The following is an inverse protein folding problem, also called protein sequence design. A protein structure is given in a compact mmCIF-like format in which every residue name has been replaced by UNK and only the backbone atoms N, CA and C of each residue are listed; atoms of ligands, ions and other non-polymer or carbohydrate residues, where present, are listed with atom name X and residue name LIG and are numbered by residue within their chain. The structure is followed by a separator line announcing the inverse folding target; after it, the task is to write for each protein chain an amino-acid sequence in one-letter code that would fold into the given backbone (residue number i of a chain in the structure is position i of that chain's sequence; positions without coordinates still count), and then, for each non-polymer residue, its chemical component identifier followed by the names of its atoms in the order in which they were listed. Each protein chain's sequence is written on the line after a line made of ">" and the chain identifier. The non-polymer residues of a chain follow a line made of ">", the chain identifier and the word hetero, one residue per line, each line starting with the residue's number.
data_IF_692432328601
#
_entry.id   IF_692432328601
#
_cell.length_a   1.000
_cell.length_b   1.000
_cell.length_c   1.000
_cell.angle_alpha   90.00
_cell.angle_beta   90.00
_cell.angle_gamma   90.00
#
_symmetry.space_group_name_H-M   'P 1'
#
loop_
_entity.id
_entity.type
_entity.pdbx_description
1 polymer ?
#
# COMPACT_ATOMS: atom_id res chain seq x y z
N UNK A 1 67.63 67.46 -59.31
CA UNK A 1 66.81 67.50 -58.73
C UNK A 1 65.53 67.42 -58.44
N UNK A 2 65.02 66.47 -59.20
CA UNK A 2 63.44 65.76 -59.17
C UNK A 2 64.01 64.50 -58.37
N UNK A 3 65.24 63.62 -58.29
CA UNK A 3 65.26 62.60 -57.10
C UNK A 3 65.01 62.39 -55.99
N UNK A 4 65.06 63.94 -55.58
CA UNK A 4 64.82 63.61 -53.95
C UNK A 4 63.46 64.03 -53.74
N UNK A 5 62.49 65.01 -54.71
CA UNK A 5 61.12 64.77 -54.21
C UNK A 5 60.28 63.50 -54.56
N UNK A 6 60.12 62.67 -55.22
CA UNK A 6 59.48 61.19 -55.21
C UNK A 6 60.12 60.01 -54.36
N UNK A 7 60.97 60.91 -53.55
CA UNK A 7 62.01 59.96 -52.08
C UNK A 7 60.92 60.56 -51.38
N UNK A 8 61.05 62.00 -51.03
CA UNK A 8 59.92 62.20 -49.71
C UNK A 8 58.39 61.87 -49.64
N UNK A 9 58.22 62.01 -50.89
CA UNK A 9 56.65 61.28 -51.80
C UNK A 9 56.34 60.14 -51.11
N UNK A 10 57.19 59.31 -51.82
CA UNK A 10 57.17 57.56 -50.79
C UNK A 10 56.86 57.79 -49.31
N UNK A 11 58.26 58.15 -48.94
CA UNK A 11 58.13 58.62 -47.23
C UNK A 11 57.12 58.67 -46.82
N UNK A 12 56.31 59.96 -47.53
CA UNK A 12 54.88 60.10 -47.01
C UNK A 12 53.48 59.61 -46.95
N UNK A 13 53.35 58.36 -48.35
CA UNK A 13 52.59 57.48 -48.50
C UNK A 13 53.06 56.14 -46.98
N UNK A 14 54.17 55.99 -47.11
CA UNK A 14 54.20 54.79 -46.07
C UNK A 14 54.21 55.48 -44.65
N UNK A 15 54.84 56.60 -43.90
CA UNK A 15 53.74 57.18 -42.96
C UNK A 15 52.57 56.87 -43.08
N UNK A 16 51.87 57.23 -43.86
CA UNK A 16 50.00 57.48 -43.67
C UNK A 16 49.70 56.11 -44.19
N UNK A 17 50.10 55.10 -44.54
CA UNK A 17 49.75 53.48 -44.59
C UNK A 17 50.36 53.19 -43.28
N UNK A 18 51.02 53.37 -42.80
CA UNK A 18 51.57 52.86 -41.13
C UNK A 18 50.79 53.65 -40.17
N UNK A 19 50.33 54.80 -40.23
CA UNK A 19 49.19 55.73 -39.33
C UNK A 19 47.63 54.58 -39.65
N UNK A 20 47.43 54.04 -40.63
CA UNK A 20 46.01 53.93 -41.41
C UNK A 20 46.29 52.77 -40.78
N UNK A 21 47.30 51.69 -41.06
CA UNK A 21 47.02 50.35 -40.22
C UNK A 21 47.25 50.50 -38.62
N UNK A 22 48.03 51.31 -37.89
CA UNK A 22 47.93 51.22 -36.72
C UNK A 22 46.52 51.85 -35.84
N UNK A 23 45.82 52.76 -36.77
CA UNK A 23 44.20 53.24 -36.94
C UNK A 23 43.28 51.85 -36.47
N UNK A 24 43.17 51.34 -37.52
CA UNK A 24 42.96 50.14 -38.24
C UNK A 24 42.78 48.89 -36.60
N UNK A 25 43.82 48.51 -36.64
CA UNK A 25 44.75 47.58 -35.12
C UNK A 25 44.17 48.79 -34.53
N UNK A 26 43.62 49.90 -33.86
CA UNK A 26 43.58 50.07 -32.66
C UNK A 26 41.82 49.91 -32.30
N UNK A 27 41.08 50.52 -33.08
CA UNK A 27 39.48 50.36 -33.95
C UNK A 27 39.24 48.30 -33.73
N UNK A 28 40.01 47.52 -34.38
CA UNK A 28 40.02 45.95 -33.76
C UNK A 28 40.12 45.51 -32.54
N UNK A 29 40.92 46.28 -31.78
CA UNK A 29 40.95 45.91 -30.03
C UNK A 29 40.18 46.62 -29.27
N UNK A 30 39.46 47.73 -30.09
CA UNK A 30 38.20 48.02 -28.68
C UNK A 30 37.30 47.57 -29.47
N UNK A 31 36.87 47.20 -31.08
CA UNK A 31 35.82 46.25 -31.05
C UNK A 31 35.93 44.68 -30.06
N UNK A 32 37.12 44.46 -29.84
CA UNK A 32 37.31 42.97 -29.32
C UNK A 32 36.66 43.32 -27.72
N UNK A 33 37.12 44.51 -27.52
CA UNK A 33 36.82 44.71 -26.16
C UNK A 33 35.68 44.48 -25.98
N UNK A 34 34.90 45.52 -26.38
CA UNK A 34 33.75 45.68 -25.98
C UNK A 34 32.32 44.38 -26.52
N UNK A 35 33.00 43.31 -27.67
CA UNK A 35 32.26 42.46 -27.73
C UNK A 35 32.65 41.22 -26.43
N UNK A 36 33.97 41.71 -25.79
CA UNK A 36 34.52 40.83 -24.68
C UNK A 36 33.59 41.11 -23.60
N UNK A 37 33.15 42.57 -23.18
CA UNK A 37 32.20 42.81 -22.20
C UNK A 37 30.37 43.01 -22.36
N UNK A 38 30.62 42.70 -23.71
CA UNK A 38 28.95 42.20 -23.50
C UNK A 38 28.70 40.87 -23.18
N UNK A 39 29.49 40.25 -23.83
CA UNK A 39 29.16 38.81 -23.84
C UNK A 39 29.74 38.92 -21.98
N UNK A 40 30.41 38.98 -21.22
CA UNK A 40 30.51 38.61 -20.02
C UNK A 40 29.37 39.15 -19.35
N UNK A 41 28.38 40.29 -19.69
CA UNK A 41 27.50 40.70 -19.36
C UNK A 41 25.88 40.03 -19.23
N UNK A 42 26.31 39.70 -20.51
CA UNK A 42 25.26 38.18 -20.71
C UNK A 42 25.41 36.83 -20.27
N UNK A 43 26.62 36.77 -19.87
CA UNK A 43 27.15 35.28 -18.92
C UNK A 43 26.69 35.73 -17.69
N UNK A 44 27.06 36.87 -16.98
CA UNK A 44 26.66 37.29 -15.92
C UNK A 44 24.50 37.16 -15.57
N UNK A 45 24.32 38.04 -16.58
CA UNK A 45 22.48 37.96 -16.79
C UNK A 45 22.02 36.28 -16.63
N UNK A 46 22.73 35.50 -17.40
CA UNK A 46 22.25 34.08 -17.24
C UNK A 46 22.55 33.42 -16.26
N UNK A 47 23.70 33.63 -15.82
CA UNK A 47 23.78 33.30 -14.36
C UNK A 47 22.86 34.02 -13.33
N UNK A 48 22.44 35.09 -13.03
CA UNK A 48 21.58 35.35 -12.25
C UNK A 48 19.99 34.68 -12.67
N UNK A 49 19.61 34.47 -13.61
CA UNK A 49 18.50 33.76 -13.91
C UNK A 49 18.56 32.18 -13.40
N UNK A 50 19.44 31.70 -13.51
CA UNK A 50 19.81 30.32 -13.26
C UNK A 50 19.94 29.97 -11.51
N UNK A 51 20.11 31.38 -10.62
CA UNK A 51 20.28 31.12 -9.78
C UNK A 51 18.87 31.28 -9.17
N UNK A 52 18.41 32.57 -9.53
CA UNK A 52 16.77 33.07 -9.35
C UNK A 52 15.82 31.29 -9.22
N UNK A 53 15.97 30.44 -10.55
CA UNK A 53 15.11 29.34 -11.26
C UNK A 53 15.52 28.72 -10.18
N UNK A 54 16.54 28.48 -9.21
CA UNK A 54 17.28 27.43 -8.72
C UNK A 54 16.53 27.86 -7.27
N UNK A 55 16.49 28.85 -6.95
CA UNK A 55 15.62 29.37 -5.33
C UNK A 55 14.50 29.35 -5.64
N UNK A 56 13.61 29.47 -6.96
CA UNK A 56 12.39 29.10 -6.68
C UNK A 56 12.21 27.88 -6.66
N UNK A 57 13.02 27.30 -7.89
CA UNK A 57 12.50 24.99 -7.57
C UNK A 57 13.04 24.98 -5.95
N UNK A 58 14.09 25.22 -5.31
CA UNK A 58 14.30 24.91 -4.01
C UNK A 58 13.24 25.17 -2.99
N UNK A 59 12.27 26.44 -2.99
CA UNK A 59 11.20 27.52 -2.62
C UNK A 59 9.84 26.13 -2.70
N UNK A 60 9.98 25.91 -3.79
CA UNK A 60 8.78 24.82 -4.63
C UNK A 60 8.76 23.43 -3.82
N UNK A 61 10.29 22.86 -3.80
CA UNK A 61 10.62 21.54 -3.11
C UNK A 61 10.04 21.85 -1.98
N UNK A 62 10.37 22.54 -0.94
CA UNK A 62 10.43 22.56 0.28
C UNK A 62 8.17 22.83 0.43
N UNK A 63 7.94 23.37 -0.10
CA UNK A 63 6.79 23.94 0.25
C UNK A 63 5.62 22.72 -0.16
N UNK A 64 6.44 21.64 -0.99
CA UNK A 64 5.41 20.61 -1.29
C UNK A 64 5.88 19.25 0.04
N UNK A 65 7.41 19.38 0.21
CA UNK A 65 7.61 18.82 1.11
C UNK A 65 6.95 18.41 2.73
N UNK A 66 6.62 19.84 2.80
CA UNK A 66 5.82 20.62 3.97
C UNK A 66 3.98 19.89 3.94
N UNK A 67 3.76 20.36 3.03
CA UNK A 67 2.33 19.79 3.00
C UNK A 67 2.33 18.17 2.47
N UNK A 68 3.22 17.22 2.61
CA UNK A 68 2.90 15.98 1.87
C UNK A 68 3.17 15.51 3.11
N UNK A 69 4.00 16.14 4.03
CA UNK A 69 4.11 15.72 5.71
C UNK A 69 2.97 16.14 6.48
N UNK A 70 2.35 17.08 6.48
CA UNK A 70 0.90 17.33 7.28
C UNK A 70 -0.26 16.66 6.54
N UNK A 71 0.02 16.04 5.51
CA UNK A 71 -1.65 15.06 5.26
C UNK A 71 -0.84 13.59 5.59
N UNK A 72 0.30 13.35 5.60
CA UNK A 72 0.41 11.96 6.25
C UNK A 72 0.19 11.85 7.82
N UNK A 73 0.47 13.40 8.30
CA UNK A 73 0.49 13.16 9.93
C UNK A 73 -1.52 13.13 9.70
N UNK A 74 -2.17 14.08 9.20
CA UNK A 74 -3.52 13.84 9.19
C UNK A 74 -3.81 13.06 9.20
N UNK A 75 -3.61 11.58 8.29
CA UNK A 75 -4.26 10.80 7.65
C UNK A 75 -3.55 9.82 8.73
N UNK A 76 -2.53 9.54 9.23
CA UNK A 76 -2.19 8.77 10.73
C UNK A 76 -3.09 9.10 11.70
N UNK A 77 -3.31 10.26 12.57
CA UNK A 77 -3.90 10.89 13.26
C UNK A 77 -5.51 9.95 13.24
N UNK A 78 -6.05 10.48 12.11
CA UNK A 78 -7.27 9.69 11.60
C UNK A 78 -7.45 8.51 11.24
N UNK A 79 -6.20 7.57 11.20
CA UNK A 79 -6.33 5.76 11.08
C UNK A 79 -6.27 5.52 12.38
N UNK A 80 -5.33 6.38 13.69
CA UNK A 80 -5.49 5.77 14.79
C UNK A 80 -6.45 6.13 15.60
N UNK A 81 -7.77 6.95 15.35
CA UNK A 81 -8.74 7.44 15.98
C UNK A 81 -9.94 6.35 15.54
N UNK A 82 -9.58 5.93 14.24
CA UNK A 82 -10.61 4.61 14.01
C UNK A 82 -10.45 3.57 14.49
N UNK A 83 -8.71 3.44 14.48
CA UNK A 83 -8.81 2.05 15.43
C UNK A 83 -9.05 2.05 16.44
N UNK A 84 -8.47 3.28 17.65
CA UNK A 84 -9.26 3.11 18.62
C UNK A 84 -10.97 2.91 18.73
N UNK A 85 -11.68 3.48 17.76
CA UNK A 85 -13.13 3.38 17.87
C UNK A 85 -13.87 2.01 17.69
N UNK A 86 -12.78 1.64 16.96
CA UNK A 86 -13.10 0.09 16.24
C UNK A 86 -12.87 -0.94 17.67
N UNK A 87 -11.25 -0.82 18.02
CA UNK A 87 -11.58 -1.52 19.36
C UNK A 87 -12.18 -1.25 20.38
N UNK A 88 -12.81 -0.06 20.80
CA UNK A 88 -13.94 -0.18 21.74
C UNK A 88 -15.06 -1.00 21.36
N UNK A 89 -15.69 -0.30 20.02
CA UNK A 89 -16.48 -1.59 19.71
C UNK A 89 -16.97 -3.20 20.11
N UNK A 90 -15.14 -3.34 19.37
CA UNK A 90 -14.88 -4.87 19.82
C UNK A 90 -14.97 -5.32 21.27
N UNK A 91 -14.79 -4.70 21.83
CA UNK A 91 -14.37 -4.67 23.25
C UNK A 91 -15.62 -4.51 23.91
N UNK A 92 -16.58 -3.73 23.86
CA UNK A 92 -18.33 -3.79 24.18
C UNK A 92 -19.07 -4.98 23.47
N UNK A 93 -18.85 -5.61 22.28
CA UNK A 93 -19.29 -6.59 21.85
C UNK A 93 -19.15 -8.14 22.40
N UNK A 94 -17.73 -8.10 23.03
CA UNK A 94 -17.33 -9.57 23.55
C UNK A 94 -18.17 -9.07 24.73
N UNK A 95 -17.96 -8.37 25.63
CA UNK A 95 -18.49 -8.26 27.23
C UNK A 95 -19.80 -8.40 26.93
N UNK A 96 -20.63 -8.31 25.77
CA UNK A 96 -22.32 -8.34 26.14
C UNK A 96 -22.56 -10.20 25.10
N UNK A 97 -21.49 -10.62 24.98
CA UNK A 97 -21.39 -11.92 24.09
C UNK A 97 -20.93 -12.93 24.86
N UNK A 98 -20.14 -12.52 26.18
CA UNK A 98 -19.61 -13.02 27.16
C UNK A 98 -21.10 -13.24 28.30
N UNK A 99 -21.62 -12.25 28.46
CA UNK A 99 -22.88 -12.02 29.59
C UNK A 99 -23.98 -12.57 29.01
N UNK A 100 -23.72 -12.93 27.46
CA UNK A 100 -24.98 -13.97 26.99
C UNK A 100 -24.82 -15.29 26.95
N UNK A 101 -23.69 -15.47 26.82
CA UNK A 101 -23.00 -17.15 26.93
C UNK A 101 -23.28 -17.46 28.52
N UNK A 102 -22.91 -16.51 29.45
CA UNK A 102 -23.20 -16.90 30.75
C UNK A 102 -24.74 -17.57 31.15
N UNK A 103 -25.36 -16.42 30.13
CA UNK A 103 -26.88 -16.51 30.64
C UNK A 103 -27.20 -17.78 30.06
N UNK A 104 -27.02 -18.50 29.39
CA UNK A 104 -26.94 -19.86 28.38
C UNK A 104 -26.70 -20.93 29.19
N UNK A 105 -25.22 -20.93 30.10
CA UNK A 105 -24.69 -21.85 30.54
C UNK A 105 -25.76 -22.25 31.34
N UNK A 106 -25.94 -21.17 32.56
CA UNK A 106 -26.92 -20.98 33.58
C UNK A 106 -28.21 -21.56 33.42
N UNK A 107 -28.50 -21.60 32.29
CA UNK A 107 -29.84 -22.31 32.03
C UNK A 107 -29.80 -23.82 32.08
N UNK A 108 -31.05 -24.12 33.35
CA UNK A 108 -31.21 -25.38 33.10
C UNK A 108 -31.69 -26.24 31.97
N UNK A 109 -31.11 -27.08 31.96
CA UNK A 109 -32.08 -28.07 30.46
C UNK A 109 -33.36 -28.37 30.71
N UNK A 110 -34.11 -27.90 31.15
CA UNK A 110 -35.39 -28.38 31.03
C UNK A 110 -36.20 -28.74 29.74
N UNK A 111 -35.69 -29.86 29.40
CA UNK A 111 -36.97 -30.36 28.28
C UNK A 111 -38.23 -31.20 29.12
N UNK A 112 -39.07 -30.23 28.88
CA UNK A 112 -41.00 -30.39 28.84
C UNK A 112 -40.65 -32.06 28.74
N UNK A 113 -40.79 -32.66 29.52
CA UNK A 113 -41.12 -34.12 29.09
C UNK A 113 -42.57 -34.50 28.69
N UNK A 114 -42.42 -34.02 28.09
CA UNK A 114 -44.33 -33.94 26.73
C UNK A 114 -44.86 -35.53 27.29
N UNK A 115 -45.79 -35.37 27.83
CA UNK A 115 -46.77 -36.92 28.27
C UNK A 115 -47.39 -37.36 27.27
N UNK A 116 -47.85 -36.36 26.18
CA UNK A 116 -49.08 -36.63 25.24
C UNK A 116 -48.43 -36.78 23.65
N UNK A 117 -46.71 -37.05 23.92
CA UNK A 117 -46.58 -37.87 22.43
C UNK A 117 -46.56 -39.05 22.62
N UNK A 118 -47.96 -39.86 22.40
CA UNK A 118 -47.66 -41.31 23.00
C UNK A 118 -47.30 -41.58 21.16
N UNK A 119 -47.35 -40.73 20.20
CA UNK A 119 -46.98 -41.29 19.00
C UNK A 119 -45.45 -41.50 19.16
N UNK A 120 -45.37 -43.08 19.20
CA UNK A 120 -44.36 -44.36 19.34
C UNK A 120 -43.75 -43.52 17.61
N UNK A 121 -42.82 -42.50 17.95
CA UNK A 121 -42.00 -42.22 16.67
C UNK A 121 -41.57 -43.25 16.25
N UNK A 122 -41.53 -43.62 15.09
CA UNK A 122 -40.72 -45.12 15.10
C UNK A 122 -39.30 -44.79 15.05
N UNK A 123 -38.57 -45.32 15.74
CA UNK A 123 -36.88 -44.94 16.32
C UNK A 123 -36.36 -46.06 15.24
N UNK A 124 -36.42 -45.56 14.52
CA UNK A 124 -35.14 -46.66 13.18
C UNK A 124 -34.24 -46.94 13.97
N UNK A 125 -33.96 -48.23 14.70
CA UNK A 125 -32.33 -48.88 15.10
C UNK A 125 -31.50 -48.60 14.18
N UNK A 126 -30.81 -48.49 15.02
CA UNK A 126 -29.44 -47.97 14.56
C UNK A 126 -28.46 -49.32 14.13
N UNK A 127 -28.08 -49.57 13.28
CA UNK A 127 -27.90 -50.50 12.38
C UNK A 127 -26.22 -51.20 13.19
N UNK A 128 -26.02 -52.62 13.24
CA UNK A 128 -24.91 -52.68 13.84
C UNK A 128 -23.80 -52.37 12.84
N UNK A 129 -21.96 -52.22 12.92
CA UNK A 129 -21.07 -51.83 12.02
C UNK A 129 -20.48 -52.78 12.34
N UNK A 130 -20.33 -54.46 12.00
CA UNK A 130 -19.76 -55.21 12.47
C UNK A 130 -18.61 -56.07 11.26
N UNK A 131 -17.97 -55.12 10.32
CA UNK A 131 -17.30 -54.58 8.90
C UNK A 131 -17.67 -56.08 8.39
N UNK A 132 -19.41 -56.50 7.89
CA UNK A 132 -19.11 -56.54 6.99
C UNK A 132 -19.68 -55.80 5.99
N UNK A 133 -20.23 -54.41 6.07
CA UNK A 133 -20.32 -53.46 5.25
C UNK A 133 -19.09 -52.50 5.22
N UNK A 134 -19.36 -51.77 3.67
CA UNK A 134 -18.01 -50.87 4.30
C UNK A 134 -18.30 -49.61 5.04
N UNK A 135 -17.23 -49.09 5.41
CA UNK A 135 -17.16 -47.60 6.47
C UNK A 135 -17.92 -46.69 5.99
N UNK A 136 -18.11 -46.36 4.69
CA UNK A 136 -18.72 -45.13 4.01
C UNK A 136 -20.00 -45.62 3.32
N UNK A 137 -20.27 -46.87 3.57
CA UNK A 137 -22.06 -46.97 3.34
C UNK A 137 -22.42 -47.33 4.49
N UNK A 138 -21.97 -47.64 5.93
CA UNK A 138 -22.29 -47.46 7.14
C UNK A 138 -22.40 -45.77 7.71
N UNK A 139 -21.42 -44.80 7.04
CA UNK A 139 -21.32 -43.28 7.69
C UNK A 139 -22.83 -43.09 7.13
N UNK A 140 -22.83 -43.16 5.72
CA UNK A 140 -24.51 -42.58 5.55
C UNK A 140 -25.39 -43.16 5.51
N UNK A 141 -26.08 -44.33 5.71
CA UNK A 141 -27.11 -44.67 6.36
C UNK A 141 -27.13 -44.39 8.08
N UNK A 142 -25.85 -44.30 9.06
CA UNK A 142 -26.27 -43.44 9.91
C UNK A 142 -26.15 -41.77 10.23
N UNK A 143 -25.83 -41.36 9.13
CA UNK A 143 -26.33 -40.19 9.08
C UNK A 143 -27.50 -39.50 8.69
N UNK A 144 -28.13 -40.56 7.87
CA UNK A 144 -29.49 -40.79 7.42
C UNK A 144 -30.67 -41.12 8.41
N UNK A 145 -30.20 -42.19 9.31
CA UNK A 145 -31.08 -42.47 10.17
C UNK A 145 -31.05 -41.22 11.70
N UNK A 146 -29.80 -41.22 11.85
CA UNK A 146 -29.54 -39.66 12.71
C UNK A 146 -29.81 -38.63 12.15
N UNK A 147 -30.36 -38.09 11.16
CA UNK A 147 -31.60 -37.01 10.63
C UNK A 147 -33.12 -37.29 10.96
N UNK A 148 -33.39 -38.14 10.32
CA UNK A 148 -34.25 -38.79 10.42
C UNK A 148 -34.74 -39.11 11.86
N UNK A 149 -33.91 -39.63 12.89
CA UNK A 149 -34.25 -39.75 14.37
C UNK A 149 -34.00 -38.04 15.21
N UNK A 150 -33.48 -37.24 14.48
CA UNK A 150 -33.43 -35.71 14.83
C UNK A 150 -32.40 -35.83 15.88
N UNK A 151 -31.39 -36.79 16.03
CA UNK A 151 -30.08 -37.11 16.62
C UNK A 151 -29.04 -35.58 16.89
N UNK A 152 -29.14 -35.16 18.18
CA UNK A 152 -27.85 -34.39 18.38
C UNK A 152 -26.84 -34.54 18.16
N UNK A 153 -25.42 -33.51 18.78
CA UNK A 153 -23.95 -34.31 18.19
C UNK A 153 -23.72 -35.12 19.28
N UNK A 154 -24.42 -35.04 20.73
CA UNK A 154 -24.15 -35.84 21.55
C UNK A 154 -24.42 -37.35 21.63
N UNK A 155 -25.78 -37.48 21.27
CA UNK A 155 -26.57 -38.77 21.35
C UNK A 155 -25.73 -39.48 19.80
N UNK A 156 -25.30 -38.50 18.81
CA UNK A 156 -24.44 -38.94 17.38
C UNK A 156 -23.56 -39.88 17.64
N UNK A 157 -22.61 -38.87 19.18
CA UNK A 157 -21.58 -40.03 19.19
C UNK A 157 -22.07 -40.91 20.16
N UNK A 158 -22.90 -41.09 21.13
CA UNK A 158 -22.86 -42.11 21.87
C UNK A 158 -23.50 -43.36 21.02
N UNK A 159 -24.94 -42.95 20.29
CA UNK A 159 -25.07 -43.94 19.34
C UNK A 159 -23.81 -44.93 18.34
N UNK A 160 -23.07 -44.04 17.69
CA UNK A 160 -21.65 -44.23 16.99
C UNK A 160 -21.33 -45.62 17.85
N UNK A 161 -20.70 -44.79 18.81
CA UNK A 161 -19.81 -45.89 19.93
C UNK A 161 -20.62 -47.15 20.08
N UNK A 162 -21.90 -47.17 20.23
CA UNK A 162 -22.98 -47.83 20.37
C UNK A 162 -23.49 -49.31 19.56
N UNK A 163 -22.82 -48.74 18.15
CA UNK A 163 -23.26 -49.11 17.07
C UNK A 163 -21.65 -50.12 16.28
N UNK A 164 -20.85 -50.14 16.85
CA UNK A 164 -19.62 -50.79 16.80
C UNK A 164 -19.81 -52.36 17.55
N UNK A 165 -19.63 -52.93 16.90
CA UNK A 165 -19.51 -54.61 16.91
C UNK A 165 -18.64 -55.71 16.25
N UNK A 166 -17.73 -56.32 17.27
CA UNK A 166 -16.73 -57.61 17.14
C UNK A 166 -15.10 -56.71 16.83
N UNK A 167 -14.90 -56.56 15.90
CA UNK A 167 -13.01 -56.76 15.76
C UNK A 167 -12.90 -54.79 15.74
N UNK A 168 -14.28 -54.19 14.78
CA UNK A 168 -14.76 -52.66 14.47
C UNK A 168 -14.65 -52.13 15.86
N UNK A 169 -14.80 -52.88 17.18
CA UNK A 169 -14.62 -51.88 18.79
C UNK A 169 -13.34 -51.27 19.26
N UNK A 170 -12.30 -52.60 18.61
CA UNK A 170 -10.97 -52.40 18.83
C UNK A 170 -10.26 -50.84 18.15
N UNK A 171 -10.72 -50.44 16.89
CA UNK A 171 -10.36 -49.54 16.18
C UNK A 171 -10.12 -47.96 16.43
N UNK A 172 -10.79 -47.72 17.82
CA UNK A 172 -11.13 -47.11 18.70
C UNK A 172 -10.02 -46.19 19.25
#
# INVERSE_FOLDING_TARGET
>A
MADNADLLALLAEMKKSMEKGQEEMKKGQEEMKNGQEEMKNQIQGVKGKIDEVRNEVQRKIEEIEGKVQRKIEEVEDKVQVKMEEVEEKVQVRIGDLEKRLSKLEDRPINFPTNPDLTYSRPTVKSLAFDGQTSWTVFKTQFDVVSSANGWNNRVKASQLVASLRGSAEEVL
#
